data_IF_496457825280
#
_entry.id   IF_496457825280
#
_cell.length_a   1.000
_cell.length_b   1.000
_cell.length_c   1.000
_cell.angle_alpha   90.00
_cell.angle_beta   90.00
_cell.angle_gamma   90.00
#
_symmetry.space_group_name_H-M   'P 1'
#
loop_
_entity.id
_entity.type
_entity.pdbx_description
1 polymer ?
#
# COMPACT_ATOMS: atom_id res chain seq x y z
N UNK A 1 -6.15 -2.19 6.95
CA UNK A 1 -5.40 -2.34 5.57
C UNK A 1 -4.28 -3.68 6.18
N UNK A 2 -3.81 -3.28 6.98
CA UNK A 2 -2.80 -4.51 7.68
C UNK A 2 -3.07 -5.95 8.18
N UNK A 3 -4.47 -5.43 9.20
CA UNK A 3 -5.26 -6.87 9.44
C UNK A 3 -5.11 -7.74 8.54
N UNK A 4 -5.78 -7.20 7.13
CA UNK A 4 -6.69 -8.01 6.30
C UNK A 4 -5.58 -8.84 5.43
N UNK A 5 -4.24 -8.03 5.23
CA UNK A 5 -2.83 -8.41 4.74
C UNK A 5 -2.13 -9.87 5.58
N UNK A 6 -2.55 -9.43 6.96
CA UNK A 6 -2.15 -10.44 7.86
C UNK A 6 -3.10 -11.85 7.70
N UNK A 7 -4.45 -11.73 7.19
CA UNK A 7 -5.44 -12.82 6.87
C UNK A 7 -5.30 -12.86 5.76
N UNK A 8 -4.49 -12.58 4.98
CA UNK A 8 -4.36 -13.01 3.61
C UNK A 8 -5.92 -12.86 2.54
N UNK A 9 -6.21 -11.85 2.80
CA UNK A 9 -7.29 -11.19 2.09
C UNK A 9 -6.84 -9.71 1.42
N UNK A 10 -5.66 -9.52 0.73
CA UNK A 10 -5.47 -9.22 -0.16
C UNK A 10 -6.24 -7.99 -0.83
N UNK A 11 -6.88 -7.99 -0.97
CA UNK A 11 -7.98 -7.50 -2.11
C UNK A 11 -8.63 -6.29 -0.87
N UNK A 12 -9.29 -6.76 0.00
CA UNK A 12 -9.89 -5.72 1.00
C UNK A 12 -8.39 -5.17 1.61
N UNK A 13 -7.00 -5.85 1.81
CA UNK A 13 -5.80 -5.23 1.95
C UNK A 13 -5.29 -4.15 1.61
N UNK A 14 -5.67 -4.01 -0.07
CA UNK A 14 -5.10 -3.06 -1.15
C UNK A 14 -6.38 -1.86 -0.96
N UNK A 15 -7.69 -2.45 -0.88
CA UNK A 15 -8.52 -1.38 -1.21
C UNK A 15 -8.63 -0.05 0.36
N UNK A 16 -8.30 -0.76 1.42
CA UNK A 16 -8.24 -0.25 2.44
C UNK A 16 -6.75 1.17 2.69
N UNK A 17 -5.45 0.30 2.45
CA UNK A 17 -4.34 0.96 1.99
C UNK A 17 -4.44 1.76 0.97
N UNK A 18 -5.23 1.96 -0.39
CA UNK A 18 -5.06 2.52 -1.13
C UNK A 18 -6.16 4.30 -0.28
N UNK A 19 -7.04 4.10 0.19
CA UNK A 19 -8.14 4.73 1.04
C UNK A 19 -7.28 5.41 1.82
N UNK A 20 -6.44 4.73 2.84
CA UNK A 20 -5.62 5.26 3.65
C UNK A 20 -4.23 6.67 2.89
N UNK A 21 -3.90 6.21 1.79
CA UNK A 21 -3.16 6.67 1.23
C UNK A 21 -3.46 8.14 0.66
N UNK A 22 -4.94 7.94 0.01
CA UNK A 22 -5.60 8.96 -1.00
C UNK A 22 -6.30 9.82 0.69
N UNK A 23 -6.73 9.53 1.74
CA UNK A 23 -6.83 10.43 2.83
C UNK A 23 -5.88 11.33 3.72
N UNK A 24 -4.15 10.91 3.52
CA UNK A 24 -3.29 11.20 3.88
C UNK A 24 -3.04 12.72 3.01
N UNK A 25 -3.38 12.46 1.77
CA UNK A 25 -3.44 13.66 0.43
C UNK A 25 -4.05 14.71 0.57
N UNK A 26 -5.28 14.14 0.95
CA UNK A 26 -6.55 15.20 0.95
C UNK A 26 -6.63 16.40 1.82
N UNK A 27 -5.50 16.48 2.52
CA UNK A 27 -5.69 17.47 4.14
C UNK A 27 -5.53 19.25 3.27
N UNK A 28 -6.76 19.37 3.17
CA UNK A 28 -7.33 20.93 2.62
C UNK A 28 -6.99 22.06 3.54
N UNK A 29 -6.63 21.66 4.99
CA UNK A 29 -6.12 22.66 5.97
C UNK A 29 -5.39 22.40 6.75
N UNK A 30 -4.09 23.37 6.18
CA UNK A 30 -2.28 23.22 6.76
C UNK A 30 -2.57 23.24 8.31
N UNK A 31 -2.09 22.11 9.10
CA UNK A 31 -2.25 21.78 10.39
C UNK A 31 -1.11 22.94 10.90
N UNK A 32 -1.44 23.25 12.00
CA UNK A 32 -0.76 24.42 12.84
C UNK A 32 0.75 23.15 13.69
N UNK A 33 1.79 23.33 13.46
CA UNK A 33 3.02 22.61 14.14
C UNK A 33 2.53 21.52 14.89
N UNK A 34 4.57 20.64 14.12
CA UNK A 34 4.12 19.45 14.90
C UNK A 34 3.78 18.06 13.82
N UNK A 35 2.66 18.58 13.05
CA UNK A 35 1.60 17.59 12.70
C UNK A 35 2.17 17.52 10.58
N UNK A 36 2.60 18.13 9.98
CA UNK A 36 3.74 18.07 9.27
C UNK A 36 4.01 16.85 8.96
N UNK A 37 4.87 16.81 9.96
CA UNK A 37 6.13 15.83 10.46
C UNK A 37 5.64 14.67 10.32
N UNK A 38 4.27 14.09 11.22
CA UNK A 38 3.80 13.13 11.36
C UNK A 38 2.89 12.94 10.24
N UNK A 39 2.55 13.73 9.30
CA UNK A 39 1.45 13.87 8.12
C UNK A 39 2.02 12.74 7.19
N UNK A 40 3.38 13.56 6.75
CA UNK A 40 4.48 12.74 6.00
C UNK A 40 4.86 11.65 6.38
N UNK A 41 5.38 11.12 7.68
CA UNK A 41 5.77 9.55 8.19
C UNK A 41 3.90 8.66 8.24
N UNK A 42 3.23 9.50 7.98
CA UNK A 42 2.13 8.32 7.81
C UNK A 42 1.70 8.29 6.85
N UNK A 43 1.45 8.97 5.86
CA UNK A 43 1.59 8.60 3.97
C UNK A 43 2.60 8.01 3.58
N UNK A 44 3.96 8.15 4.38
CA UNK A 44 4.98 7.12 3.85
C UNK A 44 4.97 5.54 4.53
N UNK A 45 3.98 5.58 5.23
CA UNK A 45 3.97 4.50 6.44
C UNK A 45 3.13 3.60 5.32
N UNK A 46 1.76 4.18 4.81
CA UNK A 46 0.73 3.93 4.25
C UNK A 46 0.99 3.02 2.82
N UNK A 47 1.87 4.30 2.25
CA UNK A 47 3.05 3.82 1.01
C UNK A 47 3.52 2.35 1.05
N UNK A 48 4.08 2.67 1.99
CA UNK A 48 4.87 1.09 1.93
C UNK A 48 4.64 -0.32 2.63
N UNK A 49 3.36 -0.06 3.03
CA UNK A 49 2.28 -0.99 3.47
C UNK A 49 1.17 -1.27 2.42
N UNK A 50 1.57 -0.74 1.39
CA UNK A 50 0.83 -0.75 0.06
C UNK A 50 2.03 -1.78 -0.93
N UNK A 51 2.52 -1.07 -0.99
CA UNK A 51 3.68 -1.90 -1.83
C UNK A 51 4.17 -3.22 -1.25
N UNK A 52 4.18 -3.06 0.00
CA UNK A 52 4.34 -4.92 0.59
C UNK A 52 3.21 -5.83 0.52
N UNK A 53 2.14 -4.94 0.51
CA UNK A 53 1.00 -5.94 0.04
C UNK A 53 0.55 -6.57 -1.16
N UNK A 54 1.13 -5.88 -2.23
CA UNK A 54 1.28 -5.87 -3.54
C UNK A 54 2.16 -7.47 -3.89
N UNK A 55 3.42 -7.28 -2.83
CA UNK A 55 4.63 -7.93 -3.43
C UNK A 55 3.82 -9.64 -2.29
N UNK A 56 3.18 -8.93 -1.24
CA UNK A 56 2.72 -10.49 -0.42
C UNK A 56 1.75 -11.17 -1.77
N UNK A 57 0.92 -10.07 -2.23
CA UNK A 57 0.14 -10.78 -3.06
C UNK A 57 0.61 -11.67 -4.23
N UNK A 58 1.57 -11.16 -4.94
CA UNK A 58 1.90 -11.83 -5.82
C UNK A 58 2.93 -12.96 -5.38
N UNK A 59 3.29 -12.99 -4.37
CA UNK A 59 3.90 -13.88 -3.96
C UNK A 59 3.15 -15.35 -3.76
N UNK A 60 1.85 -15.30 -3.33
CA UNK A 60 0.84 -16.06 -3.04
C UNK A 60 -0.08 -16.28 -4.60
N UNK A 61 0.18 -15.58 -5.39
CA UNK A 61 -0.34 -15.64 -6.98
C UNK A 61 0.46 -16.84 -7.79
N UNK A 62 1.94 -16.76 -7.05
CA UNK A 62 2.92 -17.21 -7.44
C UNK A 62 3.27 -19.00 -7.13
N UNK A 63 2.74 -18.90 -5.87
CA UNK A 63 2.80 -20.19 -4.95
C UNK A 63 1.15 -20.84 -5.32
N UNK A 64 0.36 -20.48 -5.97
CA UNK A 64 -0.73 -20.92 -6.89
C UNK A 64 -0.86 -21.13 -8.50
N UNK A 65 0.91 -20.69 -8.90
CA UNK A 65 0.56 -21.04 -9.87
C UNK A 65 0.01 -20.02 -11.21
N UNK A 66 -0.59 -18.82 -10.48
CA UNK A 66 -1.23 -17.75 -11.31
C UNK A 66 0.11 -16.58 -11.73
N UNK A 67 0.75 -17.57 -12.74
CA UNK A 67 1.73 -17.01 -13.07
C UNK A 67 1.99 -15.31 -13.51
N UNK A 68 1.06 -14.80 -14.34
CA UNK A 68 0.37 -13.23 -15.09
C UNK A 68 -0.19 -12.56 -13.92
N UNK A 69 -0.87 -13.08 -13.16
CA UNK A 69 -1.07 -12.31 -12.02
C UNK A 69 0.04 -11.85 -10.99
N UNK A 70 0.56 -12.56 -10.95
CA UNK A 70 1.90 -12.26 -9.69
C UNK A 70 3.03 -11.40 -10.36
N UNK A 71 3.29 -11.65 -11.66
CA UNK A 71 3.88 -10.56 -12.40
C UNK A 71 3.38 -9.17 -12.49
N UNK A 72 2.10 -9.53 -12.84
CA UNK A 72 1.60 -7.76 -12.31
C UNK A 72 1.61 -7.17 -11.31
N UNK A 73 1.39 -8.01 -10.09
CA UNK A 73 1.19 -7.47 -8.92
C UNK A 73 2.81 -6.61 -8.44
N UNK A 74 3.62 -8.04 -8.90
CA UNK A 74 4.87 -7.53 -8.37
C UNK A 74 5.72 -6.05 -9.41
N UNK A 75 5.06 -5.83 -10.62
CA UNK A 75 5.46 -4.83 -11.10
C UNK A 75 5.07 -3.91 -10.90
N UNK A 76 3.46 -3.95 -10.26
CA UNK A 76 2.65 -2.68 -9.78
C UNK A 76 3.90 -2.47 -8.14
N UNK A 77 4.13 -3.13 -7.67
CA UNK A 77 4.81 -3.40 -6.50
C UNK A 77 6.33 -2.53 -6.60
N UNK A 78 7.02 -3.01 -7.41
CA UNK A 78 8.18 -2.04 -8.19
C UNK A 78 7.71 -0.34 -8.42
N UNK A 79 6.94 -0.51 -9.78
CA UNK A 79 6.63 1.35 -10.29
C UNK A 79 6.09 1.73 -8.90
N UNK A 80 5.49 1.72 -7.85
CA UNK A 80 4.80 2.07 -6.77
C UNK A 80 6.37 2.93 -5.67
N UNK A 81 7.32 1.48 -5.64
CA UNK A 81 8.53 1.66 -5.00
C UNK A 81 9.25 2.56 -5.00
N UNK A 82 9.26 2.94 -6.80
CA UNK A 82 10.11 4.02 -7.66
C UNK A 82 9.68 5.12 -7.74
N UNK A 83 8.55 5.24 -7.43
CA UNK A 83 7.79 6.50 -7.38
C UNK A 83 7.09 7.27 -5.65
N UNK A 84 8.07 6.31 -4.72
CA UNK A 84 7.40 6.92 -3.28
C UNK A 84 8.78 6.93 -2.83
#
# INVERSE_FOLDING_TARGET
GILYRRLKDFTAAIEDLVLAVEFCGVREDPPQGDLWDKSEDLEEKAQTQLILTYNDFAIQCFSRGLYSEAIMLLNKAIEKQRDA
#
